data_IF_379100336368
#
_entry.id   IF_379100336368
#
_cell.length_a   1.000
_cell.length_b   1.000
_cell.length_c   1.000
_cell.angle_alpha   90.00
_cell.angle_beta   90.00
_cell.angle_gamma   90.00
#
_symmetry.space_group_name_H-M   'P 1'
#
loop_
_entity.id
_entity.type
_entity.pdbx_description
1 polymer ?
#
# COMPACT_ATOMS: atom_id res chain seq x y z
N UNK A 1 -48.35 10.79 17.18
CA UNK A 1 -47.32 11.29 18.04
C UNK A 1 -46.03 11.76 16.62
N UNK A 2 -45.96 13.52 16.72
CA UNK A 2 -44.76 13.36 15.77
C UNK A 2 -43.67 14.14 16.77
N UNK A 3 -42.52 13.37 15.90
CA UNK A 3 -40.99 13.43 16.89
C UNK A 3 -40.62 14.31 16.46
N UNK A 4 -40.28 15.88 17.26
CA UNK A 4 -39.46 16.60 16.81
C UNK A 4 -38.27 16.62 16.33
N UNK A 5 -37.85 16.10 15.23
CA UNK A 5 -36.64 16.60 15.03
C UNK A 5 -35.74 18.36 15.41
N UNK A 6 -35.33 18.20 16.56
CA UNK A 6 -34.26 19.15 17.11
C UNK A 6 -32.94 19.15 16.40
N UNK A 7 -32.89 19.92 14.97
CA UNK A 7 -31.57 20.23 14.48
C UNK A 7 -31.16 21.34 15.55
N UNK A 8 -29.90 20.70 16.51
CA UNK A 8 -28.71 21.51 16.99
C UNK A 8 -28.42 22.60 15.77
N UNK A 9 -28.26 23.50 15.89
CA UNK A 9 -27.42 24.64 15.43
C UNK A 9 -26.23 24.97 15.90
N UNK A 10 -25.57 24.06 15.21
CA UNK A 10 -23.77 24.04 15.52
C UNK A 10 -23.25 25.49 15.04
N UNK A 11 -22.73 26.48 16.12
CA UNK A 11 -22.23 27.36 15.12
C UNK A 11 -21.46 27.21 14.67
N UNK A 12 -20.59 28.05 13.86
CA UNK A 12 -19.21 27.97 13.37
C UNK A 12 -18.21 28.56 13.84
N UNK A 13 -17.71 27.31 14.27
CA UNK A 13 -16.29 27.19 14.86
C UNK A 13 -15.09 28.26 14.45
N UNK A 14 -15.06 29.34 14.75
CA UNK A 14 -13.91 30.30 14.23
C UNK A 14 -12.67 30.00 14.06
N UNK A 15 -12.59 30.12 12.41
CA UNK A 15 -10.99 29.18 11.73
C UNK A 15 -10.13 29.92 12.37
N UNK A 16 -9.02 29.64 13.06
CA UNK A 16 -8.23 30.25 13.33
C UNK A 16 -7.11 30.71 12.11
N UNK A 17 -6.77 31.87 11.73
CA UNK A 17 -6.17 32.60 10.92
C UNK A 17 -4.48 31.72 10.28
N UNK A 18 -4.05 31.44 9.78
CA UNK A 18 -3.27 30.03 9.33
C UNK A 18 -1.27 31.18 9.93
N UNK A 19 -0.95 30.68 10.84
CA UNK A 19 0.46 31.06 10.88
C UNK A 19 1.62 31.24 9.62
N UNK A 20 1.69 32.38 9.37
CA UNK A 20 2.28 32.64 7.78
C UNK A 20 3.90 32.39 8.80
N UNK A 21 3.71 30.89 7.73
CA UNK A 21 5.19 30.23 7.72
C UNK A 21 5.67 30.25 5.98
N UNK A 22 6.23 31.00 5.38
CA UNK A 22 6.99 30.83 4.35
C UNK A 22 7.44 29.82 4.08
N UNK A 23 7.24 28.54 2.81
CA UNK A 23 7.70 27.74 3.15
C UNK A 23 8.69 27.44 1.93
N UNK A 24 10.60 27.38 2.67
CA UNK A 24 11.62 27.13 1.87
C UNK A 24 11.34 26.31 0.58
N UNK A 25 11.98 26.71 -0.66
CA UNK A 25 11.75 26.12 -1.57
C UNK A 25 13.15 25.00 -1.93
N UNK A 26 12.81 23.69 -2.28
CA UNK A 26 13.92 23.07 -2.81
C UNK A 26 14.66 22.07 -2.12
N UNK A 27 14.52 21.65 -0.71
CA UNK A 27 15.46 20.76 -0.10
C UNK A 27 14.82 20.13 0.92
N UNK A 28 14.90 18.48 0.76
CA UNK A 28 13.95 17.16 1.48
C UNK A 28 13.41 18.30 2.95
N UNK A 29 11.99 18.42 2.47
CA UNK A 29 11.26 19.13 3.62
C UNK A 29 11.35 18.38 4.49
N UNK A 30 12.02 18.29 5.94
CA UNK A 30 11.91 17.52 6.99
C UNK A 30 10.30 17.07 7.51
N UNK A 31 9.76 15.99 7.19
CA UNK A 31 8.62 15.45 7.40
C UNK A 31 7.87 16.15 8.66
N UNK A 32 7.33 16.88 8.60
CA UNK A 32 6.20 17.25 9.54
C UNK A 32 5.77 16.38 9.76
N UNK A 33 5.60 15.46 10.86
CA UNK A 33 5.17 14.49 11.66
C UNK A 33 3.85 15.81 11.98
N UNK A 34 3.85 16.55 12.59
CA UNK A 34 2.71 17.66 12.81
C UNK A 34 2.05 18.47 11.69
N UNK A 35 0.63 18.88 11.28
CA UNK A 35 0.62 19.45 10.82
C UNK A 35 -0.50 20.40 12.06
N UNK A 36 -0.56 22.21 12.00
CA UNK A 36 -1.74 22.96 12.07
C UNK A 36 -2.89 23.57 11.69
N UNK A 37 -3.74 23.07 12.37
CA UNK A 37 -4.77 23.98 11.81
C UNK A 37 -5.95 22.51 11.64
N UNK A 38 -5.61 21.42 12.22
CA UNK A 38 -6.99 20.40 12.50
C UNK A 38 -7.67 20.48 13.59
N UNK A 39 -9.48 20.44 13.23
CA UNK A 39 -10.35 20.40 14.12
C UNK A 39 -10.16 19.78 15.22
N UNK A 40 -10.95 19.55 16.33
CA UNK A 40 -11.10 18.53 17.22
C UNK A 40 -11.21 17.36 16.98
N UNK A 41 -11.97 17.09 16.15
CA UNK A 41 -12.82 15.51 15.26
C UNK A 41 -11.78 15.52 14.74
N UNK A 42 -11.22 16.14 13.97
CA UNK A 42 -9.58 15.65 12.46
C UNK A 42 -8.68 15.05 13.61
N UNK A 43 -8.48 15.75 15.08
CA UNK A 43 -7.32 15.17 16.00
C UNK A 43 -7.54 13.65 16.70
N UNK A 44 -9.19 13.47 17.26
CA UNK A 44 -9.74 12.50 17.47
C UNK A 44 -9.87 11.24 16.25
N UNK A 45 -10.12 11.59 15.22
CA UNK A 45 -10.32 10.72 13.84
C UNK A 45 -8.29 9.93 14.00
N UNK A 46 -7.23 11.20 13.82
CA UNK A 46 -6.26 10.67 13.68
C UNK A 46 -5.44 9.77 14.85
N UNK A 47 -5.86 9.79 15.91
CA UNK A 47 -5.17 9.05 16.83
C UNK A 47 -6.47 7.73 17.00
N UNK A 48 -7.65 7.97 16.36
CA UNK A 48 -8.41 6.64 15.82
C UNK A 48 -7.51 6.20 14.97
N UNK A 49 -7.51 6.14 13.77
CA UNK A 49 -6.21 5.98 12.19
C UNK A 49 -5.19 4.89 13.00
N UNK A 50 -4.45 5.78 14.09
CA UNK A 50 -3.24 5.22 15.05
C UNK A 50 -3.47 3.97 15.24
N UNK A 51 -4.20 3.98 16.26
CA UNK A 51 -4.96 2.74 16.98
C UNK A 51 -5.15 1.48 16.11
N UNK A 52 -6.07 1.76 15.07
CA UNK A 52 -6.17 0.86 14.32
C UNK A 52 -4.60 0.72 13.12
N UNK A 53 -3.78 1.15 13.13
CA UNK A 53 -2.48 1.03 11.92
C UNK A 53 -2.05 -0.16 13.50
N UNK A 54 -1.54 0.56 14.53
CA UNK A 54 -0.98 -0.37 15.54
C UNK A 54 -1.29 -1.97 15.81
N UNK A 55 -2.92 -2.12 15.38
CA UNK A 55 -3.51 -2.91 15.69
C UNK A 55 -3.10 -4.21 14.16
N UNK A 56 -3.08 -3.25 13.10
CA UNK A 56 -3.58 -3.91 11.53
C UNK A 56 -2.23 -4.27 10.91
N UNK A 57 -1.09 -3.30 11.01
CA UNK A 57 0.08 -3.46 10.91
C UNK A 57 0.82 -4.79 11.12
N UNK A 58 1.04 -5.28 12.82
CA UNK A 58 1.36 -6.64 12.78
C UNK A 58 0.08 -7.78 12.22
N UNK A 59 -1.12 -7.87 12.51
CA UNK A 59 -2.20 -8.58 11.88
C UNK A 59 -1.75 -8.66 9.93
N UNK A 60 -1.23 -7.93 9.55
CA UNK A 60 -0.72 -8.00 8.25
C UNK A 60 0.72 -8.90 8.08
N UNK A 61 1.52 -8.47 8.97
CA UNK A 61 2.95 -9.85 9.56
C UNK A 61 2.58 -10.93 9.24
N UNK A 62 1.51 -11.52 9.86
CA UNK A 62 0.56 -13.21 10.36
C UNK A 62 -0.01 -13.43 8.66
N UNK A 63 -0.80 -12.33 8.14
CA UNK A 63 -1.57 -12.40 7.00
C UNK A 63 -0.36 -12.53 5.92
N UNK A 64 0.72 -11.80 5.83
CA UNK A 64 2.07 -12.17 4.76
C UNK A 64 2.28 -13.33 4.98
N UNK A 65 2.74 -14.09 6.30
CA UNK A 65 3.00 -15.34 6.34
C UNK A 65 2.24 -16.47 5.93
N UNK A 66 1.11 -16.44 6.18
CA UNK A 66 -0.02 -17.15 5.75
C UNK A 66 0.05 -17.52 4.25
N UNK A 67 -0.01 -16.01 3.53
CA UNK A 67 -0.25 -15.50 1.89
C UNK A 67 1.01 -16.75 0.90
N UNK A 68 2.43 -16.32 2.11
CA UNK A 68 3.57 -16.68 1.57
C UNK A 68 3.63 -18.57 1.75
N UNK A 69 3.22 -18.85 2.49
CA UNK A 69 3.02 -20.38 2.73
C UNK A 69 1.87 -20.86 1.69
N UNK A 70 1.00 -20.64 1.34
CA UNK A 70 0.13 -20.75 0.57
C UNK A 70 0.46 -21.00 -0.94
N UNK A 71 1.53 -20.00 -1.40
CA UNK A 71 2.09 -19.97 -2.63
C UNK A 71 3.55 -20.40 -3.00
N UNK A 72 4.15 -20.68 -1.57
CA UNK A 72 5.48 -21.87 -1.73
C UNK A 72 5.37 -23.05 -1.96
N UNK A 73 6.29 -23.38 -3.14
CA UNK A 73 6.03 -25.03 -3.83
C UNK A 73 6.52 -25.91 -3.20
N UNK A 74 5.52 -26.89 -2.94
CA UNK A 74 6.51 -27.74 -2.62
C UNK A 74 8.12 -28.77 -2.40
N UNK A 75 8.88 -28.45 -1.33
CA UNK A 75 10.19 -28.87 -1.80
C UNK A 75 9.86 -30.30 -2.32
N UNK A 76 10.93 -31.32 -2.88
CA UNK A 76 10.58 -32.12 -3.24
C UNK A 76 11.23 -32.79 -2.10
N UNK A 77 11.20 -34.02 -1.81
CA UNK A 77 11.67 -34.76 -0.79
C UNK A 77 13.26 -34.92 -0.88
N UNK A 78 14.07 -34.57 0.20
CA UNK A 78 15.41 -34.81 -0.11
C UNK A 78 15.98 -33.15 -0.32
N UNK A 79 15.17 -32.19 -0.83
CA UNK A 79 15.81 -30.97 -1.20
C UNK A 79 16.18 -30.17 0.84
N UNK A 80 17.84 -30.44 0.95
CA UNK A 80 18.14 -29.41 2.11
C UNK A 80 18.15 -28.15 1.77
N UNK A 81 17.33 -27.48 2.00
CA UNK A 81 17.09 -26.03 2.05
C UNK A 81 18.59 -25.46 3.03
N UNK A 82 19.82 -25.13 1.94
CA UNK A 82 20.96 -24.53 2.29
C UNK A 82 20.45 -23.06 2.59
N UNK A 83 21.01 -22.33 3.23
CA UNK A 83 21.13 -21.25 3.26
C UNK A 83 21.80 -20.30 1.88
N UNK A 84 21.08 -19.77 1.41
CA UNK A 84 21.71 -19.31 0.11
C UNK A 84 23.02 -18.35 0.26
N UNK A 85 23.94 -18.89 -0.04
CA UNK A 85 25.19 -17.99 0.41
C UNK A 85 24.89 -16.96 -0.51
N UNK A 86 23.98 -15.94 0.42
CA UNK A 86 24.39 -14.36 -0.17
C UNK A 86 25.40 -13.68 0.11
N UNK A 87 26.02 -12.89 -1.48
CA UNK A 87 26.70 -11.90 -1.28
C UNK A 87 26.52 -10.75 -0.71
N UNK A 88 27.47 -10.26 0.23
CA UNK A 88 27.53 -9.14 0.80
C UNK A 88 26.73 -7.74 0.42
N UNK A 89 27.01 -7.98 -0.80
CA UNK A 89 26.14 -6.78 -1.63
C UNK A 89 24.96 -6.94 -1.71
N UNK A 90 24.34 -8.50 -1.50
CA UNK A 90 23.33 -8.67 -2.05
C UNK A 90 22.48 -8.66 -0.23
N UNK A 91 23.29 -8.83 0.76
CA UNK A 91 22.87 -8.58 2.49
C UNK A 91 22.57 -7.36 2.14
N UNK A 92 23.00 -6.24 1.85
CA UNK A 92 23.62 -4.64 1.94
C UNK A 92 22.35 -4.25 1.13
N UNK A 93 22.25 -4.97 0.16
CA UNK A 93 20.78 -4.33 -0.67
C UNK A 93 19.40 -5.14 0.29
N UNK A 94 19.32 -5.97 0.52
CA UNK A 94 17.95 -6.12 1.50
C UNK A 94 17.78 -5.65 2.49
N UNK A 95 18.85 -5.12 3.24
CA UNK A 95 18.76 -4.01 4.23
C UNK A 95 17.96 -2.66 4.23
N UNK A 96 18.92 -2.21 3.06
CA UNK A 96 18.40 -0.94 2.68
C UNK A 96 16.69 -0.69 1.89
N UNK A 97 16.10 -1.95 1.39
CA UNK A 97 15.07 -2.13 0.94
C UNK A 97 14.53 -1.75 1.92
N UNK A 98 14.15 -3.20 3.32
CA UNK A 98 13.77 -3.11 4.15
C UNK A 98 13.31 -1.90 5.03
N UNK A 99 14.54 -0.92 4.65
CA UNK A 99 15.17 0.82 5.65
C UNK A 99 13.64 1.38 4.96
N UNK A 100 14.60 1.77 3.69
CA UNK A 100 13.32 2.83 2.74
C UNK A 100 11.77 1.71 2.65
N UNK A 101 11.33 0.50 2.58
CA UNK A 101 10.18 -0.05 3.03
C UNK A 101 9.44 0.30 4.28
N UNK A 102 10.18 0.29 5.19
CA UNK A 102 10.00 0.30 6.85
C UNK A 102 9.70 2.30 6.86
N UNK A 103 10.26 2.54 6.31
CA UNK A 103 9.96 3.93 6.35
C UNK A 103 8.84 4.94 5.56
N UNK A 104 8.84 4.49 4.25
CA UNK A 104 7.65 4.17 3.34
C UNK A 104 5.91 3.94 4.42
N UNK A 105 6.28 2.71 5.29
CA UNK A 105 4.93 2.64 6.10
C UNK A 105 5.19 3.68 6.99
N UNK A 106 6.16 3.82 7.76
CA UNK A 106 6.36 4.61 8.96
C UNK A 106 5.29 6.11 7.89
N UNK A 107 5.82 6.71 7.14
CA UNK A 107 5.29 7.90 7.09
C UNK A 107 3.57 7.92 6.58
N UNK A 108 3.29 6.83 6.36
CA UNK A 108 2.26 6.34 5.86
C UNK A 108 1.45 6.63 7.14
N UNK A 109 1.43 5.99 7.76
CA UNK A 109 0.92 5.53 9.67
C UNK A 109 0.95 6.90 9.99
N UNK A 110 2.39 7.53 10.09
CA UNK A 110 2.63 8.60 11.33
C UNK A 110 1.94 10.26 10.56
N UNK A 111 2.80 10.26 9.20
CA UNK A 111 2.37 11.85 8.40
C UNK A 111 1.82 11.89 7.91
N UNK A 112 1.14 10.96 7.02
CA UNK A 112 0.01 10.92 6.09
C UNK A 112 -0.88 11.98 6.98
N UNK A 113 -1.98 12.91 6.05
CA UNK A 113 -2.64 13.24 6.85
C UNK A 113 -3.78 12.88 7.00
N UNK A 114 -3.88 12.73 7.90
CA UNK A 114 -6.17 12.17 8.27
C UNK A 114 -6.85 13.33 7.15
N UNK A 115 -8.28 13.08 6.62
CA UNK A 115 -8.75 13.56 5.91
C UNK A 115 -9.56 14.43 6.79
N UNK A 116 -10.58 15.23 6.01
CA UNK A 116 -11.28 16.49 6.98
C UNK A 116 -12.54 15.77 6.39
N UNK A 117 -13.25 16.64 7.42
CA UNK A 117 -14.62 16.49 7.49
C UNK A 117 -15.78 16.47 6.46
N UNK A 118 -15.19 17.80 5.68
CA UNK A 118 -15.18 18.26 4.29
C UNK A 118 -14.88 16.98 2.85
N UNK A 119 -14.07 16.01 2.83
CA UNK A 119 -13.86 15.34 2.40
C UNK A 119 -14.71 13.75 2.06
N UNK A 120 -14.73 13.43 0.94
CA UNK A 120 -15.38 12.21 1.18
C UNK A 120 -14.49 10.58 1.77
N UNK A 121 -13.22 10.94 1.30
CA UNK A 121 -11.92 9.83 2.33
C UNK A 121 -12.63 10.14 3.72
N UNK A 122 -13.41 10.83 4.27
CA UNK A 122 -13.55 11.18 5.84
C UNK A 122 -14.56 10.13 6.56
N UNK A 123 -15.78 9.84 5.36
CA UNK A 123 -16.81 9.21 5.72
C UNK A 123 -16.61 7.60 5.41
N UNK A 124 -16.00 7.68 4.29
CA UNK A 124 -15.64 6.26 3.75
C UNK A 124 -14.49 5.52 4.25
N UNK A 125 -13.56 6.13 5.03
CA UNK A 125 -12.95 5.51 6.44
C UNK A 125 -13.57 5.63 7.72
N UNK A 126 -15.02 5.88 7.40
CA UNK A 126 -15.33 5.81 9.25
C UNK A 126 -15.38 4.22 9.77
N UNK A 127 -15.42 2.87 9.12
CA UNK A 127 -15.23 2.10 9.31
C UNK A 127 -13.79 1.42 9.89
N UNK A 128 -12.98 0.98 8.52
CA UNK A 128 -12.16 0.56 8.09
C UNK A 128 -11.01 1.08 8.28
N UNK A 129 -10.99 2.56 8.38
CA UNK A 129 -10.11 3.83 8.89
C UNK A 129 -9.11 3.37 7.24
N UNK A 130 -8.10 3.85 7.05
CA UNK A 130 -7.37 3.90 5.85
C UNK A 130 -7.31 2.24 5.03
N UNK A 131 -7.84 1.52 5.76
CA UNK A 131 -7.38 -0.08 5.14
C UNK A 131 -8.23 -0.47 4.64
N UNK A 132 -8.92 0.67 3.97
CA UNK A 132 -9.55 0.63 2.79
C UNK A 132 -8.98 0.71 1.23
N UNK A 133 -8.13 1.00 1.57
CA UNK A 133 -7.21 1.41 0.28
C UNK A 133 -5.88 0.62 0.25
N UNK A 134 -5.65 0.22 -0.74
CA UNK A 134 -5.21 -0.53 -1.57
C UNK A 134 -3.32 -0.01 -1.36
N UNK A 135 -3.01 1.08 -1.49
CA UNK A 135 -2.04 1.89 -1.39
C UNK A 135 -1.27 1.45 0.41
N UNK A 136 -2.12 0.91 1.48
CA UNK A 136 -2.37 0.71 2.94
C UNK A 136 -2.18 -0.31 2.43
N UNK A 137 -2.36 -1.72 2.34
CA UNK A 137 -2.01 -3.27 2.08
C UNK A 137 -0.51 -3.35 1.09
N UNK A 138 -0.98 -2.83 0.34
CA UNK A 138 0.54 -2.86 -0.76
C UNK A 138 1.94 -2.54 -0.19
N UNK A 139 1.91 -1.32 -0.01
CA UNK A 139 3.17 -1.01 1.43
C UNK A 139 3.42 -1.71 2.89
N UNK A 140 2.10 -1.95 3.30
CA UNK A 140 2.29 -2.93 4.09
C UNK A 140 2.94 -4.16 4.24
N UNK A 141 2.70 -4.66 3.09
CA UNK A 141 2.68 -6.31 2.82
C UNK A 141 4.42 -5.75 2.42
N UNK A 142 4.73 -4.98 1.31
CA UNK A 142 5.93 -4.73 0.67
C UNK A 142 6.99 -4.41 2.48
N UNK A 143 6.66 -3.62 3.34
CA UNK A 143 7.76 -3.64 3.98
C UNK A 143 7.73 -4.52 5.18
N UNK A 144 6.63 -5.70 5.57
CA UNK A 144 7.13 -7.01 6.06
C UNK A 144 8.05 -8.00 5.20
N UNK A 145 7.52 -8.18 3.60
CA UNK A 145 8.25 -8.54 2.63
C UNK A 145 10.12 -8.63 2.57
N UNK A 146 10.21 -7.13 3.04
CA UNK A 146 11.69 -6.99 3.23
C UNK A 146 12.48 -7.12 4.46
N UNK A 147 11.39 -6.68 5.67
CA UNK A 147 11.60 -7.36 6.88
C UNK A 147 11.74 -8.68 7.12
N UNK A 148 11.18 -9.26 6.60
CA UNK A 148 11.75 -10.81 6.63
C UNK A 148 12.27 -11.64 5.57
N UNK A 149 12.93 -10.45 4.64
CA UNK A 149 13.70 -11.20 3.70
C UNK A 149 14.91 -10.46 4.33
N UNK A 150 15.30 -9.73 5.04
CA UNK A 150 16.17 -9.57 5.98
C UNK A 150 16.48 -10.83 7.32
N UNK A 151 15.42 -11.08 7.54
CA UNK A 151 15.24 -11.83 8.96
C UNK A 151 15.33 -13.16 8.33
N UNK A 152 15.41 -14.01 6.76
CA UNK A 152 15.58 -14.91 6.08
C UNK A 152 17.55 -15.41 6.37
N UNK A 153 18.40 -14.49 6.59
CA UNK A 153 19.55 -14.54 7.11
C UNK A 153 19.89 -15.36 7.92
N UNK A 154 18.54 -16.14 8.50
CA UNK A 154 18.85 -17.06 10.04
C UNK A 154 17.81 -18.04 10.21
N UNK A 155 17.08 -17.85 8.86
CA UNK A 155 15.73 -19.33 8.97
C UNK A 155 15.90 -19.52 7.40
N UNK A 156 16.36 -20.61 7.08
CA UNK A 156 16.18 -21.24 5.63
C UNK A 156 14.94 -20.98 5.00
N UNK A 157 13.70 -21.74 5.85
CA UNK A 157 11.94 -21.55 5.69
C UNK A 157 11.55 -20.01 5.39
N UNK A 158 11.97 -19.39 6.10
CA UNK A 158 11.75 -17.54 5.45
C UNK A 158 12.24 -17.41 4.67
N UNK A 159 13.47 -17.97 4.20
CA UNK A 159 14.06 -17.43 2.95
C UNK A 159 13.10 -18.47 1.43
N UNK A 160 12.58 -19.60 1.44
CA UNK A 160 11.86 -19.77 0.56
C UNK A 160 10.80 -19.20 0.47
N UNK A 161 9.97 -18.63 1.82
CA UNK A 161 8.70 -18.08 2.04
C UNK A 161 8.50 -16.57 1.54
N UNK A 162 9.90 -15.85 1.76
CA UNK A 162 10.65 -14.54 1.11
C UNK A 162 10.50 -14.53 -0.20
N UNK A 163 11.15 -15.65 -1.28
CA UNK A 163 11.65 -15.97 -2.19
C UNK A 163 10.24 -16.52 -3.03
N UNK A 164 9.49 -17.24 -2.91
CA UNK A 164 7.83 -17.75 -3.24
C UNK A 164 6.99 -16.65 -3.21
N UNK A 165 6.81 -15.49 -2.51
CA UNK A 165 6.09 -14.40 -2.37
C UNK A 165 6.85 -12.86 -3.83
N UNK A 166 8.25 -13.27 -3.71
CA UNK A 166 8.67 -11.78 -4.19
C UNK A 166 8.01 -11.51 -5.38
N UNK A 167 7.83 -12.01 -6.26
CA UNK A 167 6.94 -11.99 -7.49
C UNK A 167 5.22 -11.57 -7.18
N UNK A 168 4.84 -12.20 -6.46
CA UNK A 168 3.49 -11.37 -5.86
C UNK A 168 3.81 -10.08 -5.23
N UNK A 169 4.50 -9.83 -4.60
CA UNK A 169 4.59 -8.34 -3.77
C UNK A 169 5.27 -7.30 -4.70
N UNK A 170 5.96 -7.73 -5.91
CA UNK A 170 6.89 -7.10 -7.07
C UNK A 170 5.33 -6.92 -7.68
N UNK A 171 4.95 -7.80 -7.96
CA UNK A 171 3.59 -7.27 -8.92
C UNK A 171 2.60 -6.12 -7.99
N UNK A 172 2.37 -6.16 -6.58
CA UNK A 172 1.99 -5.48 -5.80
C UNK A 172 2.26 -3.65 -6.05
N UNK A 173 3.70 -3.95 -6.25
CA UNK A 173 4.42 -2.75 -5.83
C UNK A 173 4.57 -1.85 -7.05
N UNK A 174 4.61 -2.73 -8.14
CA UNK A 174 4.46 -1.84 -9.54
C UNK A 174 2.86 -1.62 -9.74
N UNK A 175 1.79 -2.31 -9.18
CA UNK A 175 0.21 -1.82 -9.32
C UNK A 175 0.67 -0.43 -8.84
N UNK A 176 0.39 -0.12 -7.75
CA UNK A 176 0.42 0.52 -6.23
C UNK A 176 0.93 1.61 -6.80
N UNK A 177 2.23 1.81 -7.52
CA UNK A 177 3.04 3.13 -8.11
C UNK A 177 2.44 3.37 -9.26
N UNK A 178 2.18 2.57 -10.69
CA UNK A 178 1.71 2.86 -11.49
C UNK A 178 0.11 3.43 -11.51
N UNK A 179 -0.84 2.85 -10.96
CA UNK A 179 -2.05 3.25 -10.64
C UNK A 179 -2.44 4.55 -10.24
N UNK A 180 -1.02 4.78 -8.97
CA UNK A 180 -1.57 6.05 -8.75
C UNK A 180 -1.11 7.51 -9.46
N UNK A 181 0.14 7.16 -10.29
CA UNK A 181 0.08 8.26 -11.62
C UNK A 181 -0.59 8.20 -12.50
N UNK A 182 -1.20 7.02 -13.08
CA UNK A 182 -2.16 6.66 -13.84
C UNK A 182 -3.62 7.34 -13.45
N UNK A 183 -3.81 6.80 -12.44
CA UNK A 183 -5.45 7.74 -12.39
C UNK A 183 -5.50 8.38 -10.94
N UNK A 184 -4.73 8.25 -9.99
CA UNK A 184 -4.58 9.25 -8.98
C UNK A 184 -4.11 10.34 -8.99
N UNK A 185 -3.33 10.68 -9.82
CA UNK A 185 -2.54 12.00 -9.80
C UNK A 185 -3.27 12.94 -10.83
N UNK A 186 -3.76 12.43 -11.92
CA UNK A 186 -4.69 13.18 -12.89
C UNK A 186 -5.79 13.51 -12.58
N UNK A 187 -6.70 13.23 -11.19
CA UNK A 187 -7.96 12.87 -10.87
C UNK A 187 -8.26 14.64 -10.39
N UNK A 188 -9.26 15.30 -10.77
CA UNK A 188 -9.78 16.44 -10.40
C UNK A 188 -9.81 16.02 -8.45
N UNK A 189 -10.33 15.60 -8.60
CA UNK A 189 -10.44 14.91 -6.83
C UNK A 189 -9.48 14.86 -6.14
N UNK A 190 -8.26 14.06 -6.36
CA UNK A 190 -6.99 14.39 -6.01
C UNK A 190 -6.36 15.95 -5.94
N UNK A 191 -6.28 16.67 -6.76
CA UNK A 191 -5.95 17.56 -7.18
C UNK A 191 -6.77 18.95 -6.34
N UNK A 192 -8.18 19.21 -5.81
CA UNK A 192 -8.62 19.62 -5.06
C UNK A 192 -8.20 19.62 -3.58
N UNK A 193 -7.76 18.21 -2.80
CA UNK A 193 -7.54 17.77 -2.21
C UNK A 193 -5.88 18.09 -2.06
N UNK A 194 -5.13 18.33 -2.78
CA UNK A 194 -3.60 18.90 -2.97
C UNK A 194 -3.92 20.48 -2.46
N UNK A 195 -4.41 20.94 -2.99
CA UNK A 195 -4.98 22.21 -2.94
C UNK A 195 -5.32 22.73 -1.29
N UNK A 196 -6.09 22.07 -1.30
CA UNK A 196 -6.70 22.46 0.44
C UNK A 196 -5.90 21.77 1.33
N UNK A 197 -4.67 21.16 1.34
CA UNK A 197 -3.53 20.47 2.16
C UNK A 197 -2.64 21.78 2.16
N UNK A 198 -2.36 22.12 0.46
CA UNK A 198 -1.88 23.14 0.35
C UNK A 198 -2.11 24.58 0.79
N UNK A 199 -3.01 24.97 1.09
CA UNK A 199 -3.45 25.28 1.72
C UNK A 199 -3.92 26.27 3.40
N UNK A 200 -3.14 24.88 3.97
CA UNK A 200 -2.92 24.47 4.80
C UNK A 200 -1.54 24.20 5.28
N UNK A 201 -0.89 24.70 4.60
CA UNK A 201 0.87 24.40 4.48
C UNK A 201 1.36 22.76 4.18
N UNK A 202 0.72 22.25 3.77
CA UNK A 202 0.58 20.31 3.69
C UNK A 202 1.18 20.11 2.37
N UNK A 203 2.44 19.61 2.26
CA UNK A 203 3.07 19.01 0.82
C UNK A 203 1.98 17.74 0.64
N UNK A 204 0.62 17.82 0.17
CA UNK A 204 0.23 16.08 0.13
C UNK A 204 0.70 15.70 -1.53
N UNK A 205 1.00 15.99 -2.06
CA UNK A 205 1.20 15.52 -3.40
C UNK A 205 2.58 14.61 -3.21
N UNK A 206 3.25 15.58 -2.64
CA UNK A 206 5.08 15.28 -2.20
C UNK A 206 5.16 13.87 -1.36
N UNK A 207 4.18 13.89 -0.30
CA UNK A 207 3.90 12.95 0.49
C UNK A 207 3.28 12.15 -0.30
N UNK A 208 2.39 11.70 -1.03
CA UNK A 208 1.60 10.94 -1.61
C UNK A 208 2.53 10.23 -2.65
N UNK A 209 3.15 11.38 -2.88
CA UNK A 209 4.34 10.57 -4.06
C UNK A 209 5.24 9.83 -3.60
N UNK A 210 5.98 9.89 -2.77
CA UNK A 210 6.99 9.67 -1.66
C UNK A 210 6.16 7.97 -0.62
N UNK A 211 4.87 7.74 -1.10
CA UNK A 211 4.09 6.64 -0.53
C UNK A 211 4.24 5.61 -1.76
N UNK A 212 4.40 6.26 -2.59
CA UNK A 212 3.80 5.31 -4.02
C UNK A 212 5.19 4.84 -5.24
N UNK A 213 6.61 6.38 -5.30
CA UNK A 213 6.94 5.86 -5.63
C UNK A 213 8.15 5.06 -5.68
N UNK A 214 8.51 4.73 -4.77
CA UNK A 214 9.66 3.81 -3.87
C UNK A 214 9.13 2.22 -3.80
N UNK A 215 7.83 2.03 -4.11
CA UNK A 215 7.30 0.59 -4.26
C UNK A 215 8.07 0.10 -5.55
N UNK A 216 7.83 0.76 -6.74
CA UNK A 216 8.72 0.11 -7.79
C UNK A 216 10.18 -0.15 -7.91
N UNK A 217 11.04 0.95 -7.43
CA UNK A 217 12.19 0.40 -7.52
C UNK A 217 12.89 -0.93 -5.92
N UNK A 218 11.78 -0.53 -5.06
CA UNK A 218 12.18 -2.00 -4.17
C UNK A 218 11.80 -2.91 -4.79
N UNK A 219 10.62 -3.20 -5.57
CA UNK A 219 10.18 -4.10 -5.81
C UNK A 219 11.27 -4.86 -7.22
N UNK A 220 11.67 -4.12 -8.04
CA UNK A 220 13.03 -4.21 -9.18
C UNK A 220 14.11 -5.08 -8.36
N UNK A 221 14.67 -3.86 -7.50
CA UNK A 221 15.76 -4.62 -6.65
C UNK A 221 15.83 -5.70 -6.12
N UNK A 222 14.64 -6.18 -5.32
CA UNK A 222 14.91 -7.49 -4.47
C UNK A 222 14.56 -8.31 -5.53
N UNK A 223 13.60 -8.41 -6.75
CA UNK A 223 13.78 -9.72 -7.53
C UNK A 223 15.31 -9.42 -8.26
N UNK A 224 15.79 -8.21 -8.82
CA UNK A 224 17.12 -8.51 -9.76
C UNK A 224 18.11 -8.35 -9.13
N UNK A 225 18.59 -8.21 -7.74
CA UNK A 225 19.68 -8.23 -6.75
C UNK A 225 19.39 -8.86 -5.54
N UNK A 226 18.54 -8.48 -4.89
CA UNK A 226 18.32 -9.07 -3.39
C UNK A 226 18.30 -10.46 -3.42
N UNK A 227 17.53 -11.10 -3.91
CA UNK A 227 17.10 -12.27 -4.00
C UNK A 227 18.22 -13.17 -4.79
N UNK A 228 18.51 -14.32 -4.40
CA UNK A 228 19.01 -15.65 -4.93
C UNK A 228 18.36 -16.40 -6.13
N UNK A 229 19.33 -16.37 -7.47
CA UNK A 229 18.83 -16.97 -8.35
C UNK A 229 18.53 -18.52 -8.16
N UNK A 230 18.75 -19.09 -7.35
CA UNK A 230 18.72 -20.80 -6.49
C UNK A 230 17.24 -20.59 -5.59
N UNK A 231 17.33 -19.77 -4.90
CA UNK A 231 16.26 -19.58 -3.73
C UNK A 231 14.60 -19.27 -4.57
N UNK A 232 15.26 -18.50 -5.65
CA UNK A 232 14.13 -18.08 -7.08
C UNK A 232 13.57 -19.19 -7.57
N UNK A 233 14.32 -19.78 -8.14
CA UNK A 233 14.32 -21.26 -8.58
C UNK A 233 13.33 -22.23 -7.83
N UNK A 234 14.10 -22.78 -6.55
CA UNK A 234 13.26 -23.23 -5.46
C UNK A 234 11.99 -22.97 -5.08
N UNK A 235 11.40 -21.76 -4.88
CA UNK A 235 10.46 -21.66 -4.21
C UNK A 235 9.25 -20.77 -5.11
N UNK A 236 9.41 -20.34 -6.30
CA UNK A 236 8.63 -19.62 -6.99
C UNK A 236 8.08 -20.53 -7.86
N UNK A 237 6.73 -20.18 -7.30
CA UNK A 237 5.18 -21.11 -7.85
C UNK A 237 4.76 -19.77 -9.17
N UNK A 238 4.81 -19.84 -10.19
CA UNK A 238 3.76 -19.04 -10.98
C UNK A 238 2.14 -19.05 -11.03
N UNK A 239 2.06 -19.90 -10.96
CA UNK A 239 0.57 -20.65 -10.93
C UNK A 239 0.12 -20.35 -9.12
N UNK A 240 0.34 -20.67 -8.24
CA UNK A 240 0.07 -20.26 -7.45
C UNK A 240 -0.13 -18.91 -6.80
N UNK A 241 1.16 -17.91 -7.05
CA UNK A 241 1.43 -16.71 -7.12
C UNK A 241 0.14 -15.71 -8.11
N UNK A 242 -0.14 -16.47 -9.41
CA UNK A 242 -1.27 -15.89 -10.66
C UNK A 242 -2.74 -16.23 -9.61
N UNK A 243 -2.70 -17.33 -8.93
CA UNK A 243 -4.21 -17.66 -8.32
C UNK A 243 -4.39 -16.27 -6.82
N UNK A 244 -3.16 -16.27 -6.31
CA UNK A 244 -2.70 -15.48 -5.02
C UNK A 244 -3.67 -13.79 -5.30
N UNK A 245 -2.75 -13.55 -6.55
CA UNK A 245 -3.22 -12.35 -7.10
C UNK A 245 -4.86 -11.89 -7.85
N UNK A 246 -5.28 -13.31 -8.14
CA UNK A 246 -6.44 -13.03 -8.74
C UNK A 246 -7.23 -13.16 -7.26
N UNK A 247 -7.13 -14.06 -6.14
CA UNK A 247 -7.92 -13.84 -5.17
C UNK A 247 -7.99 -12.65 -4.39
N UNK A 248 -6.60 -12.14 -4.23
CA UNK A 248 -6.34 -10.95 -3.83
C UNK A 248 -7.21 -9.84 -4.67
N UNK A 249 -7.51 -9.62 -5.72
CA UNK A 249 -7.78 -8.82 -6.57
C UNK A 249 -9.88 -8.90 -5.61
N UNK A 250 -9.84 -9.92 -5.90
CA UNK A 250 -11.36 -9.74 -5.61
C UNK A 250 -12.10 -9.90 -4.04
N UNK A 251 -11.05 -10.75 -3.26
CA UNK A 251 -11.21 -10.21 -1.79
C UNK A 251 -11.01 -8.16 -1.58
N UNK A 252 -10.37 -7.88 -2.50
CA UNK A 252 -10.45 -6.32 -2.30
C UNK A 252 -11.51 -5.54 -3.07
N UNK A 253 -11.94 -6.16 -4.07
CA UNK A 253 -13.54 -5.34 -4.32
C UNK A 253 -13.98 -6.04 -3.65
N UNK A 254 -14.78 -6.67 -3.58
CA UNK A 254 -15.17 -7.34 -1.97
C UNK A 254 -14.90 -6.01 -0.70
N UNK A 255 -13.93 -5.81 -0.27
CA UNK A 255 -13.63 -4.89 0.58
C UNK A 255 -14.35 -3.86 0.09
N UNK A 256 -13.84 -3.29 -0.95
CA UNK A 256 -14.22 -1.81 -1.26
C UNK A 256 -16.01 -1.55 -1.31
N UNK A 257 -16.42 -2.82 -2.00
CA UNK A 257 -18.17 -2.53 -2.12
C UNK A 257 -18.86 -2.80 -0.73
N UNK A 258 -18.19 -3.54 -0.20
CA UNK A 258 -18.84 -3.80 1.79
C UNK A 258 -18.47 -2.27 2.08
N UNK A 259 -17.47 -1.90 1.69
CA UNK A 259 -17.16 -0.41 2.46
C UNK A 259 -18.39 0.53 1.55
N UNK A 260 -18.38 0.24 0.60
CA UNK A 260 -19.54 0.99 0.56
C UNK A 260 -21.02 1.05 0.84
N UNK A 261 -21.09 0.12 1.13
CA UNK A 261 -22.51 -0.50 1.49
C UNK A 261 -22.86 0.09 2.86
N UNK A 262 -21.65 -0.02 3.68
CA UNK A 262 -21.39 0.48 4.73
C UNK A 262 -21.41 1.66 5.03
N UNK A 263 -20.91 2.92 4.54
CA UNK A 263 -20.69 4.36 4.37
C UNK A 263 -20.94 5.09 3.53
N UNK A 264 -22.03 4.34 2.67
CA UNK A 264 -22.78 5.44 1.53
C UNK A 264 -21.45 5.82 0.15
N UNK A 265 -19.91 5.94 0.60
CA UNK A 265 -19.36 6.63 0.20
C UNK A 265 -18.12 5.82 -0.37
N UNK A 266 -17.88 6.12 -2.32
CA UNK A 266 -16.53 5.10 -2.34
C UNK A 266 -15.42 5.97 -2.14
N UNK A 267 -14.16 5.34 -1.82
CA UNK A 267 -12.65 5.75 -1.26
C UNK A 267 -12.07 6.28 -2.10
N UNK A 268 -12.43 6.50 -3.15
CA UNK A 268 -11.37 7.14 -4.44
C UNK A 268 -12.79 7.44 -5.09
N UNK A 269 -12.20 9.10 -5.30
CA UNK A 269 -13.25 9.87 -6.32
C UNK A 269 -13.31 9.61 -7.70
N UNK A 270 -12.44 8.94 -8.67
CA UNK A 270 -12.63 8.17 -9.78
C UNK A 270 -14.38 6.99 -9.58
N UNK A 271 -14.17 6.34 -8.71
CA UNK A 271 -14.98 5.29 -8.49
C UNK A 271 -16.40 5.80 -8.84
N UNK A 272 -16.81 7.19 -7.92
CA UNK A 272 -18.25 7.25 -7.78
C UNK A 272 -18.46 7.96 -9.75
N UNK A 273 -17.97 7.58 -10.33
CA UNK A 273 -18.39 7.61 -12.18
C UNK A 273 -19.12 6.19 -12.53
N UNK A 274 -18.32 5.05 -11.48
CA UNK A 274 -18.78 4.06 -11.99
C UNK A 274 -20.57 3.19 -10.89
N UNK A 275 -20.20 4.31 -9.82
CA UNK A 275 -21.41 4.02 -9.06
C UNK A 275 -21.80 2.43 -8.63
N UNK A 276 -22.77 1.80 -8.40
CA UNK A 276 -23.35 0.57 -8.47
C UNK A 276 -23.43 0.18 -9.65
N UNK A 277 -23.24 0.72 -10.69
CA UNK A 277 -23.75 -0.23 -12.33
C UNK A 277 -22.56 -1.17 -12.34
N UNK A 278 -22.98 -2.23 -12.47
CA UNK A 278 -22.19 -3.65 -12.47
C UNK A 278 -21.53 -3.29 -14.61
N UNK A 279 -21.96 -3.36 -15.51
CA UNK A 279 -21.75 -2.99 -16.51
C UNK A 279 -20.59 -2.02 -16.78
N UNK A 280 -20.28 -0.77 -15.69
CA UNK A 280 -19.28 -0.03 -15.68
C UNK A 280 -17.91 -0.69 -15.19
N UNK A 281 -18.36 -1.64 -13.83
CA UNK A 281 -17.50 -2.33 -13.26
C UNK A 281 -16.92 -3.26 -13.96
N UNK A 282 -17.48 -3.81 -14.54
CA UNK A 282 -16.85 -5.16 -15.22
C UNK A 282 -15.77 -4.77 -16.25
N UNK A 283 -15.39 -3.69 -17.30
CA UNK A 283 -14.64 -3.10 -17.90
C UNK A 283 -13.40 -2.92 -17.14
N UNK A 284 -13.70 -2.40 -15.91
CA UNK A 284 -12.96 -1.40 -14.84
C UNK A 284 -12.05 -2.92 -14.58
N UNK A 285 -12.47 -3.80 -14.29
CA UNK A 285 -11.99 -4.96 -13.57
C UNK A 285 -11.52 -5.67 -14.32
N UNK A 286 -11.76 -5.96 -15.23
CA UNK A 286 -10.86 -6.34 -16.72
C UNK A 286 -9.37 -5.81 -17.21
N UNK A 287 -9.74 -4.48 -17.04
CA UNK A 287 -8.59 -3.44 -17.50
C UNK A 287 -7.77 -4.08 -16.03
N UNK A 288 -8.02 -4.04 -14.64
CA UNK A 288 -7.28 -3.73 -13.94
C UNK A 288 -6.44 -5.31 -13.40
N UNK A 289 -7.00 -6.37 -14.31
CA UNK A 289 -7.10 -7.52 -14.15
C UNK A 289 -5.34 -7.77 -15.03
N UNK A 290 -6.07 -6.95 -16.32
CA UNK A 290 -5.33 -7.05 -17.69
C UNK A 290 -3.55 -6.38 -17.54
N UNK A 291 -3.74 -5.39 -16.39
CA UNK A 291 -2.64 -4.52 -16.23
C UNK A 291 -1.89 -5.54 -14.80
N UNK A 292 -2.70 -6.35 -14.00
CA UNK A 292 -1.54 -7.19 -13.31
C UNK A 292 -1.01 -8.09 -13.69
N UNK A 293 -1.83 -8.98 -15.43
CA UNK A 293 -1.34 -9.73 -15.78
C UNK A 293 0.26 -9.06 -16.95
N UNK A 294 -0.09 -7.83 -17.27
CA UNK A 294 1.55 -7.04 -17.52
C UNK A 294 3.00 -7.60 -16.62
N UNK A 295 2.25 -6.63 -15.72
CA UNK A 295 3.27 -6.73 -13.90
C UNK A 295 3.80 -7.72 -13.73
N UNK A 296 2.43 -9.08 -13.71
CA UNK A 296 3.04 -10.41 -13.28
C UNK A 296 4.12 -10.72 -14.71
N UNK A 297 3.57 -10.93 -16.01
CA UNK A 297 4.55 -11.38 -17.12
C UNK A 297 5.88 -10.61 -17.14
N UNK A 298 6.19 -9.58 -16.63
CA UNK A 298 7.21 -8.65 -16.71
C UNK A 298 8.08 -9.02 -15.40
N UNK A 299 7.90 -9.77 -13.94
CA UNK A 299 8.26 -9.96 -13.04
C UNK A 299 8.56 -11.48 -13.05
N UNK A 300 7.44 -11.85 -13.63
CA UNK A 300 8.09 -13.60 -13.98
C UNK A 300 9.77 -14.11 -15.30
N UNK A 301 9.33 -12.82 -16.13
CA UNK A 301 10.32 -12.78 -17.27
C UNK A 301 11.64 -12.10 -16.36
N UNK A 302 12.20 -11.10 -15.56
CA UNK A 302 13.00 -11.09 -14.72
C UNK A 302 13.89 -12.22 -13.95
N UNK A 303 12.70 -12.86 -12.83
CA UNK A 303 12.64 -14.05 -12.25
C UNK A 303 13.07 -14.92 -13.12
N UNK A 304 12.64 -15.63 -14.68
CA UNK A 304 13.16 -16.33 -15.43
C UNK A 304 14.51 -16.33 -16.02
N UNK A 305 14.80 -15.19 -16.27
CA UNK A 305 16.20 -14.75 -16.97
C UNK A 305 17.11 -15.03 -15.68
N UNK A 306 16.61 -14.27 -14.43
CA UNK A 306 17.98 -14.75 -13.11
C UNK A 306 17.98 -15.85 -12.53
N UNK A 307 16.70 -16.58 -12.83
CA UNK A 307 17.05 -18.25 -12.10
C UNK A 307 17.58 -19.14 -13.13
N UNK A 308 17.31 -18.83 -14.44
CA UNK A 308 18.01 -20.31 -15.72
C UNK A 308 18.84 -19.51 -16.71
N UNK A 309 19.21 -18.73 -16.49
CA UNK A 309 20.16 -17.78 -17.70
C UNK A 309 21.19 -17.37 -16.69
N UNK A 310 21.44 -17.29 -16.03
CA UNK A 310 22.98 -16.93 -14.96
C UNK A 310 23.66 -18.07 -14.08
#
# INVERSE_FOLDING_TARGET
RRLGSRRAHMDPEPLLPPAGHKSMAGALVPLRLHWDGYSSAEVQRRAQLRRLDAVVIPLFALWYLLLAACVHAPSAPGSSASVPDSSLLAAGIRVALALVAVYVLAVHSLAFPAPTATQDSYRAQARLGRWIYLTRHGVCLQAWHEVFSVLAAFSPELALLTNGMSVGIACLGWFVTVQYFVLVVPSAAFREDCKLWKDRGVQFQEVSALLHAPCLPVAVLDLTIAKSAAGLAEAVSAQRNLALMVIYVLVYLTLIIANHQATGLWPYGFMKDFGTNLKKWAPFVATQIGILFVFGSVNYLIFWVKAYMQ
#
